data_IF_624819480449
#
_entry.id   IF_624819480449
#
_cell.length_a   1.000
_cell.length_b   1.000
_cell.length_c   1.000
_cell.angle_alpha   90.00
_cell.angle_beta   90.00
_cell.angle_gamma   90.00
#
_symmetry.space_group_name_H-M   'P 1'
#
loop_
_entity.id
_entity.type
_entity.pdbx_description
1 polymer ?
#
# COMPACT_ATOMS: atom_id res chain seq x y z
N UNK A 1 23.07 -7.98 3.58
CA UNK A 1 22.62 -8.01 4.31
C UNK A 1 21.27 -8.36 5.33
N UNK A 2 20.97 -8.77 5.83
CA UNK A 2 20.06 -9.56 6.35
C UNK A 2 18.29 -9.17 6.09
N UNK A 3 17.88 -9.41 5.49
CA UNK A 3 16.36 -9.00 5.74
C UNK A 3 15.88 -8.91 6.61
N UNK A 4 15.55 -7.17 7.27
CA UNK A 4 15.07 -7.19 8.65
C UNK A 4 13.36 -7.61 8.02
N UNK A 5 13.66 -8.36 8.79
CA UNK A 5 11.88 -9.61 8.93
C UNK A 5 10.95 -8.42 9.84
N UNK A 6 10.05 -8.21 8.57
CA UNK A 6 8.65 -7.36 9.01
C UNK A 6 8.55 -7.44 9.87
N UNK A 7 8.18 -6.76 11.29
CA UNK A 7 7.42 -7.86 12.76
C UNK A 7 6.25 -8.38 11.86
N UNK A 8 6.68 -10.00 11.89
CA UNK A 8 5.42 -10.68 11.67
C UNK A 8 4.52 -10.57 12.85
N UNK A 9 4.11 -10.07 13.56
CA UNK A 9 2.97 -9.47 15.03
C UNK A 9 2.22 -8.70 14.70
N UNK A 10 2.68 -7.77 13.82
CA UNK A 10 1.94 -6.76 13.71
C UNK A 10 0.00 -6.96 12.66
N UNK A 11 -0.78 -6.70 13.37
CA UNK A 11 -2.22 -6.42 13.21
C UNK A 11 -2.50 -5.10 12.91
N UNK A 12 -3.39 -4.97 11.92
CA UNK A 12 -4.41 -3.45 11.90
C UNK A 12 -5.30 -3.59 12.99
N UNK A 13 -5.60 -2.45 13.52
CA UNK A 13 -6.92 -2.18 13.85
C UNK A 13 -8.01 -2.04 12.75
N UNK A 14 -8.73 -2.96 12.70
CA UNK A 14 -9.77 -3.07 12.19
C UNK A 14 -11.62 -2.96 12.90
N UNK A 15 -11.90 -2.43 12.27
CA UNK A 15 -12.97 -1.97 13.60
C UNK A 15 -13.94 -3.39 13.23
N UNK A 16 -14.18 -3.64 15.20
CA UNK A 16 -14.63 -4.63 15.86
C UNK A 16 -14.37 -5.95 15.47
N UNK A 17 -12.74 -6.17 15.23
CA UNK A 17 -11.79 -7.47 14.77
C UNK A 17 -10.49 -7.20 15.80
N UNK A 18 -10.21 -8.45 16.52
CA UNK A 18 -9.65 -8.64 17.65
C UNK A 18 -8.03 -9.15 17.05
N UNK A 19 -6.97 -9.06 17.59
CA UNK A 19 -5.71 -9.64 17.45
C UNK A 19 -6.38 -11.45 17.16
N UNK A 20 -6.97 -11.97 17.73
CA UNK A 20 -7.04 -13.37 18.36
C UNK A 20 -7.22 -13.69 16.74
N UNK A 21 -8.98 -13.11 15.96
CA UNK A 21 -9.42 -13.57 14.59
C UNK A 21 -8.46 -12.88 13.47
N UNK A 22 -7.78 -11.87 13.79
CA UNK A 22 -6.36 -11.62 12.27
C UNK A 22 -5.48 -12.98 12.50
N UNK A 23 -5.44 -13.37 14.01
CA UNK A 23 -4.00 -14.22 13.70
C UNK A 23 -4.51 -15.90 13.16
N UNK A 24 -5.75 -16.15 13.69
CA UNK A 24 -6.60 -17.34 12.87
C UNK A 24 -6.48 -17.41 11.28
N UNK A 25 -7.30 -15.78 10.76
CA UNK A 25 -7.04 -15.69 9.37
C UNK A 25 -5.73 -16.05 8.99
N UNK A 26 -4.78 -15.10 9.44
CA UNK A 26 -2.99 -15.38 9.02
C UNK A 26 -2.57 -16.48 9.13
N UNK A 27 -2.81 -17.80 9.86
CA UNK A 27 -2.94 -19.01 10.15
C UNK A 27 -3.40 -20.12 8.74
N UNK A 28 -4.96 -19.71 8.36
CA UNK A 28 -5.55 -20.19 7.62
C UNK A 28 -4.84 -20.00 6.39
N UNK A 29 -4.85 -18.52 5.91
CA UNK A 29 -4.22 -18.05 4.63
C UNK A 29 -2.55 -18.51 4.55
N UNK A 30 -1.94 -18.58 5.27
CA UNK A 30 -0.55 -19.23 5.24
C UNK A 30 -0.92 -20.84 4.75
N UNK A 31 -1.80 -21.25 5.54
CA UNK A 31 -2.06 -22.97 5.61
C UNK A 31 -2.24 -22.71 3.68
N UNK A 32 -3.39 -22.04 3.27
CA UNK A 32 -3.55 -22.10 1.88
C UNK A 32 -2.88 -21.67 0.77
N UNK A 33 -1.65 -20.97 1.36
CA UNK A 33 -0.03 -21.12 0.49
C UNK A 33 0.05 -22.09 0.37
N UNK A 34 0.82 -22.64 1.44
CA UNK A 34 0.94 -23.95 1.44
C UNK A 34 0.73 -25.15 0.50
N UNK A 35 -0.60 -24.82 0.75
CA UNK A 35 -1.65 -25.87 -0.52
C UNK A 35 -1.67 -25.39 -2.00
N UNK A 36 -1.08 -24.08 -1.90
CA UNK A 36 -1.03 -23.67 -3.40
C UNK A 36 -2.59 -23.03 -3.87
N UNK A 37 -3.29 -22.55 -2.80
CA UNK A 37 -4.72 -22.33 -2.87
C UNK A 37 -4.88 -20.58 -2.16
N UNK A 38 -5.48 -19.94 -2.80
CA UNK A 38 -5.89 -18.38 -2.25
C UNK A 38 -7.24 -18.83 -0.96
N UNK A 39 -6.91 -18.86 0.25
CA UNK A 39 -7.88 -18.99 0.98
C UNK A 39 -8.74 -18.04 1.73
N UNK A 40 -10.26 -18.70 1.49
CA UNK A 40 -10.96 -17.52 1.72
C UNK A 40 -12.22 -17.56 3.19
N UNK A 41 -12.60 -16.60 3.03
CA UNK A 41 -13.61 -17.36 4.24
C UNK A 41 -14.49 -15.93 5.10
N UNK A 42 -14.99 -15.97 6.29
CA UNK A 42 -15.60 -14.61 6.87
C UNK A 42 -15.30 -14.94 7.95
N UNK A 43 -15.70 -13.95 8.94
CA UNK A 43 -15.89 -13.57 10.49
C UNK A 43 -17.46 -13.16 10.73
N UNK A 44 -17.23 -13.93 12.02
CA UNK A 44 -18.89 -13.68 12.30
C UNK A 44 -18.74 -12.92 13.18
N UNK A 45 -20.10 -11.99 13.86
CA UNK A 45 -20.27 -11.11 14.57
C UNK A 45 -19.91 -11.63 16.23
N UNK A 46 -20.59 -12.99 16.08
CA UNK A 46 -19.53 -13.71 17.68
C UNK A 46 -17.97 -13.96 17.26
N UNK A 47 -17.35 -13.58 16.41
CA UNK A 47 -16.27 -13.65 16.14
C UNK A 47 -15.65 -14.66 15.72
N UNK A 48 -16.57 -15.47 15.42
CA UNK A 48 -15.79 -17.26 14.90
C UNK A 48 -15.53 -16.43 13.42
N UNK A 49 -14.26 -17.46 13.05
CA UNK A 49 -13.59 -17.37 11.56
C UNK A 49 -13.56 -18.43 10.84
N UNK A 50 -14.36 -18.37 10.10
CA UNK A 50 -14.82 -19.24 9.33
C UNK A 50 -13.71 -19.83 8.15
N UNK A 51 -13.28 -20.56 7.99
CA UNK A 51 -12.73 -21.00 6.67
C UNK A 51 -13.61 -21.02 5.72
N UNK A 52 -14.08 -20.89 4.02
CA UNK A 52 -14.94 -21.12 3.59
C UNK A 52 -14.09 -22.18 2.30
N UNK A 53 -14.19 -23.07 1.79
CA UNK A 53 -13.75 -23.88 0.75
C UNK A 53 -13.80 -23.17 -0.65
N UNK A 54 -12.67 -22.63 -1.04
CA UNK A 54 -12.55 -21.91 -2.47
C UNK A 54 -12.99 -22.81 -3.22
N UNK A 55 -13.87 -22.74 -4.24
CA UNK A 55 -14.50 -23.35 -5.35
C UNK A 55 -14.05 -22.62 -6.80
N UNK A 56 -13.05 -21.87 -7.04
CA UNK A 56 -12.64 -21.50 -8.08
C UNK A 56 -11.99 -22.46 -9.19
N UNK A 57 -12.38 -22.72 -10.54
CA UNK A 57 -11.73 -23.34 -11.35
C UNK A 57 -10.10 -23.52 -10.95
N UNK A 58 -9.44 -21.80 -10.96
CA UNK A 58 -7.99 -21.64 -10.93
C UNK A 58 -7.85 -21.19 -8.99
N UNK A 59 -7.80 -22.13 -8.13
CA UNK A 59 -8.16 -21.77 -6.66
C UNK A 59 -6.64 -21.03 -6.20
N UNK A 60 -5.99 -21.32 -6.83
CA UNK A 60 -4.42 -20.73 -6.75
C UNK A 60 -3.89 -19.26 -7.12
N UNK A 61 -5.16 -18.53 -8.09
CA UNK A 61 -4.77 -17.13 -8.37
C UNK A 61 -6.18 -16.13 -8.36
N UNK A 62 -7.06 -17.31 -7.98
CA UNK A 62 -8.57 -17.25 -7.58
C UNK A 62 -9.40 -17.11 -6.44
N UNK A 63 -10.44 -16.84 -6.28
CA UNK A 63 -11.28 -17.36 -4.98
C UNK A 63 -13.26 -17.28 -5.44
N UNK A 64 -13.50 -18.36 -4.99
CA UNK A 64 -15.07 -18.35 -4.84
C UNK A 64 -15.58 -19.21 -3.72
N UNK A 65 -16.80 -18.14 -3.28
CA UNK A 65 -17.08 -19.40 -1.43
C UNK A 65 -19.05 -19.16 -2.04
N UNK A 66 -19.45 -19.95 -1.51
CA UNK A 66 -21.02 -19.96 -1.36
C UNK A 66 -21.03 -19.35 0.20
N UNK A 67 -22.30 -18.54 0.65
CA UNK A 67 -22.43 -17.94 1.59
C UNK A 67 -24.06 -18.53 1.89
N UNK A 68 -24.32 -19.85 1.41
CA UNK A 68 -25.37 -20.02 1.48
C UNK A 68 -25.99 -20.64 2.94
N UNK A 69 -25.15 -21.07 3.87
CA UNK A 69 -25.34 -21.41 5.18
C UNK A 69 -25.20 -20.24 5.92
N UNK A 70 -25.05 -19.04 5.75
CA UNK A 70 -25.06 -18.04 6.68
C UNK A 70 -25.89 -16.77 6.53
N UNK A 71 -26.17 -16.31 7.45
CA UNK A 71 -27.25 -14.89 7.16
C UNK A 71 -26.62 -13.89 7.14
N UNK A 72 -26.81 -12.95 6.41
CA UNK A 72 -25.56 -11.70 5.66
C UNK A 72 -25.56 -11.04 7.24
N UNK A 73 -26.89 -10.82 7.76
CA UNK A 73 -26.70 -9.93 8.94
C UNK A 73 -25.64 -10.29 10.58
N UNK A 74 -25.31 -11.71 10.47
CA UNK A 74 -24.20 -12.05 10.83
C UNK A 74 -22.84 -12.16 10.63
N UNK A 75 -22.48 -11.65 9.99
CA UNK A 75 -21.31 -11.36 9.09
C UNK A 75 -20.58 -10.34 9.33
N UNK A 76 -19.74 -10.21 9.71
CA UNK A 76 -19.38 -9.30 10.37
C UNK A 76 -17.91 -8.57 8.80
N UNK A 77 -17.22 -9.17 8.54
CA UNK A 77 -16.70 -9.08 7.23
C UNK A 77 -16.24 -10.44 6.79
N UNK A 78 -15.50 -10.72 5.04
CA UNK A 78 -15.19 -11.59 4.27
C UNK A 78 -13.75 -11.56 4.35
N UNK A 79 -13.43 -12.53 3.98
CA UNK A 79 -11.53 -11.77 3.59
C UNK A 79 -11.22 -13.67 2.73
N UNK A 80 -9.70 -12.87 2.12
CA UNK A 80 -9.38 -13.66 1.45
C UNK A 80 -7.42 -13.31 1.56
N UNK A 81 -6.83 -14.18 1.01
CA UNK A 81 -5.60 -14.25 0.79
C UNK A 81 -5.16 -13.99 -0.72
N UNK A 82 -3.80 -13.52 -1.00
CA UNK A 82 -3.19 -13.30 -1.83
C UNK A 82 -1.38 -14.25 -1.10
N UNK A 83 -0.82 -15.09 -2.93
CA UNK A 83 0.58 -15.35 -2.99
C UNK A 83 1.77 -16.06 -3.29
N UNK A 84 0.56 -15.17 -4.66
CA UNK A 84 1.32 -15.43 -5.80
C UNK A 84 1.97 -13.59 -6.41
N UNK A 85 3.38 -13.64 -6.91
CA UNK A 85 3.98 -12.44 -6.96
C UNK A 85 3.21 -11.79 -8.24
N UNK A 86 2.35 -12.33 -9.40
CA UNK A 86 1.04 -11.61 -9.91
C UNK A 86 -0.22 -10.70 -9.58
N UNK A 87 -0.24 -11.21 -7.77
CA UNK A 87 -0.88 -10.16 -7.25
C UNK A 87 -0.49 -9.43 -5.90
N UNK A 88 0.72 -8.94 -6.34
CA UNK A 88 1.50 -8.49 -5.24
C UNK A 88 0.82 -6.70 -5.11
N UNK A 89 -0.82 -6.51 -5.45
CA UNK A 89 -1.20 -5.61 -5.40
C UNK A 89 -2.14 -5.54 -4.36
N UNK A 90 -2.89 -4.45 -4.34
CA UNK A 90 -4.11 -4.72 -3.64
C UNK A 90 -5.47 -5.36 -3.97
N UNK A 91 -6.81 -5.30 -3.33
CA UNK A 91 -8.12 -5.34 -3.93
C UNK A 91 -7.94 -5.27 -5.16
N UNK A 92 -8.03 -6.43 -6.21
CA UNK A 92 -8.77 -6.47 -7.48
C UNK A 92 -9.72 -5.35 -7.58
N UNK A 93 -10.25 -5.65 -8.96
CA UNK A 93 -11.48 -4.66 -9.28
C UNK A 93 -12.73 -6.27 -8.54
N UNK A 94 -12.09 -7.28 -9.38
CA UNK A 94 -13.10 -8.32 -8.62
C UNK A 94 -13.74 -8.50 -7.44
N UNK A 95 -12.22 -8.56 -6.46
CA UNK A 95 -12.55 -8.36 -5.12
C UNK A 95 -13.41 -7.20 -4.72
N UNK A 96 -13.34 -6.06 -4.82
CA UNK A 96 -14.34 -4.85 -4.86
C UNK A 96 -15.49 -4.71 -5.52
N UNK A 97 -15.72 -5.58 -6.42
CA UNK A 97 -17.03 -5.83 -7.08
C UNK A 97 -17.93 -6.37 -5.88
N UNK A 98 -16.98 -7.73 -5.45
CA UNK A 98 -18.00 -8.91 -4.58
C UNK A 98 -18.27 -7.99 -3.34
N UNK A 99 -17.14 -6.94 -2.28
CA UNK A 99 -17.59 -6.52 -1.56
C UNK A 99 -18.89 -5.68 -1.80
N UNK A 100 -18.59 -4.91 -2.44
CA UNK A 100 -19.52 -3.82 -2.73
C UNK A 100 -21.24 -4.56 -3.08
N UNK A 101 -20.81 -5.40 -3.69
CA UNK A 101 -22.34 -6.79 -4.25
C UNK A 101 -22.58 -7.13 -3.15
N UNK A 102 -21.97 -7.73 -2.31
CA UNK A 102 -22.51 -8.59 -0.75
C UNK A 102 -22.47 -6.98 0.12
N UNK A 103 -22.25 -5.69 0.35
CA UNK A 103 -22.09 -4.86 0.97
C UNK A 103 -21.87 -5.56 2.34
N UNK A 104 -20.36 -6.08 2.03
CA UNK A 104 -20.10 -6.82 3.45
C UNK A 104 -18.36 -6.69 3.79
N UNK A 105 -17.74 -5.80 4.40
CA UNK A 105 -16.49 -5.35 4.46
C UNK A 105 -15.21 -6.72 3.84
N UNK A 106 -14.31 -6.58 3.62
CA UNK A 106 -13.40 -6.72 3.39
C UNK A 106 -11.79 -6.98 3.55
N UNK A 107 -11.46 -8.03 4.07
CA UNK A 107 -10.46 -8.28 4.87
C UNK A 107 -9.04 -9.16 3.64
N UNK A 108 -8.12 -8.69 3.47
CA UNK A 108 -7.20 -9.11 2.40
C UNK A 108 -5.80 -9.18 2.81
N UNK A 109 -5.17 -10.72 3.10
CA UNK A 109 -3.75 -10.96 3.11
C UNK A 109 -3.28 -11.33 2.73
N UNK A 110 -1.74 -10.29 2.58
CA UNK A 110 -0.71 -10.84 1.14
C UNK A 110 0.31 -11.67 2.21
N UNK A 111 0.90 -13.17 1.33
CA UNK A 111 0.89 -14.23 2.00
C UNK A 111 2.47 -14.23 1.48
N UNK A 112 3.24 -12.91 0.94
CA UNK A 112 4.41 -13.21 0.39
C UNK A 112 5.97 -13.82 1.16
N UNK A 113 6.64 -14.21 0.50
CA UNK A 113 8.02 -14.59 0.88
C UNK A 113 8.83 -13.64 1.76
N UNK A 114 8.57 -12.10 0.87
CA UNK A 114 9.42 -10.80 0.88
C UNK A 114 8.54 -10.27 2.34
N UNK A 115 7.29 -10.55 2.64
CA UNK A 115 6.57 -9.49 2.82
C UNK A 115 5.15 -10.48 3.38
N UNK A 116 4.41 -10.05 4.78
CA UNK A 116 3.08 -10.20 5.15
C UNK A 116 2.63 -9.32 5.59
N UNK A 117 1.08 -8.50 4.63
CA UNK A 117 0.52 -7.36 4.84
C UNK A 117 -0.97 -7.73 5.00
N UNK A 118 -1.70 -6.58 5.17
CA UNK A 118 -3.14 -6.56 5.38
C UNK A 118 -3.76 -5.89 4.44
N UNK A 119 -4.97 -5.61 3.71
CA UNK A 119 -5.79 -4.69 3.31
C UNK A 119 -7.31 -4.96 3.47
N UNK A 120 -7.77 -3.41 3.97
CA UNK A 120 -9.06 -3.93 4.35
C UNK A 120 -10.05 -2.25 3.04
N UNK A 121 -11.13 -3.00 3.19
CA UNK A 121 -11.84 -2.44 2.47
C UNK A 121 -13.72 -2.75 3.01
N UNK A 122 -14.02 -1.41 3.02
CA UNK A 122 -15.57 -0.93 3.28
C UNK A 122 -16.36 -0.71 2.16
N UNK A 123 -17.67 -1.09 1.93
CA UNK A 123 -18.30 -0.94 0.44
C UNK A 123 -18.99 0.49 0.55
N UNK A 124 -19.17 1.02 1.70
CA UNK A 124 -20.00 2.50 1.97
C UNK A 124 -18.34 3.49 1.73
N UNK A 125 -16.73 3.08 1.35
CA UNK A 125 -15.87 4.24 1.54
C UNK A 125 -15.79 3.71 -0.07
N UNK A 126 -16.23 5.12 -1.40
CA UNK A 126 -15.95 4.79 -2.33
C UNK A 126 -14.15 5.22 -3.06
N UNK A 127 -13.63 5.23 -1.64
CA UNK A 127 -11.98 5.09 -1.96
C UNK A 127 -11.41 3.91 -1.19
N UNK A 128 -11.18 2.67 -2.47
CA UNK A 128 -10.69 1.38 -1.99
C UNK A 128 -9.29 1.13 -2.07
N UNK A 129 -8.98 2.27 -1.97
CA UNK A 129 -6.87 2.53 -1.23
C UNK A 129 -6.90 2.76 0.19
N UNK A 130 -6.10 2.28 0.58
CA UNK A 130 -6.08 1.44 1.92
C UNK A 130 -6.87 2.59 2.83
N UNK A 131 -7.75 2.89 3.71
CA UNK A 131 -8.46 3.33 4.73
C UNK A 131 -7.47 2.83 6.11
N UNK A 132 -6.59 1.99 5.45
CA UNK A 132 -5.73 1.85 7.10
C UNK A 132 -5.15 3.14 7.76
N UNK A 133 -5.50 3.17 8.49
CA UNK A 133 -4.36 4.28 9.23
C UNK A 133 -3.20 3.29 9.66
N UNK A 134 -2.81 3.63 8.41
CA UNK A 134 -1.30 2.87 8.05
C UNK A 134 -0.30 1.91 9.50
N UNK A 135 -1.26 0.72 9.51
CA UNK A 135 -0.14 -0.06 10.36
C UNK A 135 1.27 -0.19 10.14
N UNK A 136 1.71 0.36 8.98
CA UNK A 136 3.02 0.38 8.66
C UNK A 136 4.15 1.26 8.33
N UNK A 137 3.53 2.54 9.59
CA UNK A 137 4.46 3.44 9.37
C UNK A 137 5.59 3.35 10.68
N UNK A 138 6.80 3.14 10.60
CA UNK A 138 8.11 3.23 11.63
C UNK A 138 8.71 4.26 12.03
N UNK A 139 9.04 5.02 13.03
CA UNK A 139 10.28 5.65 13.46
C UNK A 139 11.59 5.08 12.55
N UNK A 140 11.75 3.82 11.94
CA UNK A 140 12.93 3.26 11.62
C UNK A 140 12.77 3.61 9.94
N UNK A 141 14.21 3.95 9.62
CA UNK A 141 13.89 4.38 7.92
C UNK A 141 14.32 2.97 7.45
N UNK A 142 15.02 1.72 8.23
CA UNK A 142 14.76 0.63 7.51
C UNK A 142 13.25 -0.25 7.06
N UNK A 143 12.14 -0.01 7.78
CA UNK A 143 11.43 0.10 7.62
C UNK A 143 10.60 0.00 6.12
N UNK A 144 11.24 1.35 5.62
CA UNK A 144 10.18 1.52 4.42
C UNK A 144 11.10 0.92 3.03
N UNK A 145 12.75 -0.11 3.27
CA UNK A 145 13.02 -0.43 2.33
C UNK A 145 12.53 -1.77 1.91
N UNK A 146 12.95 -1.87 0.90
CA UNK A 146 12.55 -3.60 0.34
C UNK A 146 11.19 -3.88 -0.39
N UNK A 147 10.34 -2.92 -0.10
CA UNK A 147 9.00 -2.73 -0.94
C UNK A 147 8.78 -2.99 -2.04
N UNK A 148 8.50 -3.99 -2.40
CA UNK A 148 8.10 -3.84 -3.55
C UNK A 148 6.87 -3.00 -4.78
N UNK A 149 7.55 -2.46 -5.79
CA UNK A 149 6.17 -1.54 -6.25
C UNK A 149 5.00 -1.83 -6.43
N UNK A 150 3.89 -1.31 -5.84
CA UNK A 150 2.68 -1.33 -6.13
C UNK A 150 1.95 -0.63 -6.38
N UNK A 151 1.07 -0.45 -7.86
CA UNK A 151 0.82 0.85 -7.70
C UNK A 151 -0.66 1.27 -6.92
N UNK A 152 -0.60 2.49 -6.53
CA UNK A 152 -1.91 2.89 -5.27
C UNK A 152 -1.44 2.40 -3.99
N UNK A 153 -0.67 1.10 -3.70
CA UNK A 153 -0.66 0.79 -2.05
C UNK A 153 0.91 0.88 -1.81
N UNK A 154 2.20 0.80 -2.53
CA UNK A 154 3.67 0.65 -2.19
C UNK A 154 4.44 1.43 -3.36
N UNK A 155 3.42 2.27 -4.32
CA UNK A 155 4.07 3.31 -5.19
C UNK A 155 5.14 4.36 -4.17
N UNK A 156 5.51 4.81 -5.31
CA UNK A 156 6.27 5.99 -4.66
C UNK A 156 5.67 7.45 -3.80
N UNK A 157 4.27 7.54 -4.18
CA UNK A 157 3.23 8.10 -3.48
C UNK A 157 2.83 7.77 -2.54
N UNK A 158 2.31 6.49 -2.37
CA UNK A 158 2.27 5.78 -1.09
C UNK A 158 3.23 5.41 -0.02
N UNK A 159 4.45 5.04 -0.86
CA UNK A 159 5.82 5.30 0.29
C UNK A 159 6.03 6.34 0.94
N UNK A 160 6.12 7.62 0.32
CA UNK A 160 6.34 8.96 1.05
C UNK A 160 5.19 9.52 2.36
N UNK A 161 4.16 8.83 1.87
CA UNK A 161 2.66 9.27 2.92
C UNK A 161 2.92 8.78 4.13
N UNK A 162 3.14 7.38 4.08
CA UNK A 162 3.75 6.09 5.19
C UNK A 162 5.13 6.78 5.62
N UNK A 163 6.22 7.20 4.95
CA UNK A 163 6.99 8.07 5.50
C UNK A 163 6.77 9.04 6.60
N UNK A 164 6.25 10.13 5.89
CA UNK A 164 5.19 10.98 6.71
C UNK A 164 4.28 10.81 7.84
N UNK A 165 3.75 9.81 7.71
CA UNK A 165 2.89 9.64 9.03
C UNK A 165 3.82 8.78 10.32
N UNK A 166 4.96 7.95 9.89
CA UNK A 166 5.63 7.02 10.62
C UNK A 166 6.62 7.33 11.13
N UNK A 167 7.45 8.62 10.44
CA UNK A 167 8.69 9.51 10.84
C UNK A 167 7.97 10.54 11.62
N UNK A 168 7.11 11.73 11.13
CA UNK A 168 6.71 12.92 11.65
C UNK A 168 5.24 13.36 12.12
N UNK A 169 4.36 11.54 12.20
CA UNK A 169 3.06 11.59 12.77
C UNK A 169 2.12 12.59 11.40
N UNK A 170 2.24 13.08 10.50
CA UNK A 170 1.72 14.19 9.54
C UNK A 170 1.00 12.67 8.51
N UNK A 171 -0.21 13.45 8.29
CA UNK A 171 -0.71 12.65 7.55
C UNK A 171 -1.15 13.42 6.19
N UNK A 172 -0.55 12.59 4.80
CA UNK A 172 -1.02 13.40 3.88
C UNK A 172 -2.04 12.64 3.04
N UNK A 173 -2.85 13.32 2.83
CA UNK A 173 -4.50 13.10 2.14
C UNK A 173 -4.13 12.17 0.90
N UNK A 174 -5.45 11.25 0.46
CA UNK A 174 -5.13 10.63 -0.75
C UNK A 174 -5.28 10.98 -2.02
N UNK A 175 -4.44 11.08 -2.76
CA UNK A 175 -4.44 11.81 -4.23
C UNK A 175 -5.38 10.02 -5.37
N UNK A 176 -6.74 11.55 -5.71
CA UNK A 176 -7.38 10.36 -6.45
C UNK A 176 -6.38 10.34 -7.99
N UNK A 177 -6.09 9.05 -8.61
CA UNK A 177 -5.38 8.67 -9.42
C UNK A 177 -6.23 7.04 -10.10
N UNK A 178 -5.53 7.13 -11.19
CA UNK A 178 -6.38 6.36 -11.97
C UNK A 178 -6.53 4.52 -11.15
N UNK A 179 -6.85 3.65 -11.32
CA UNK A 179 -7.51 2.64 -10.48
C UNK A 179 -6.11 1.69 -11.02
N UNK A 180 -5.73 2.39 -12.42
CA UNK A 180 -4.35 1.34 -13.66
C UNK A 180 -3.28 2.67 -13.33
N UNK A 181 -2.16 1.95 -13.86
CA UNK A 181 -1.44 2.79 -13.88
C UNK A 181 -1.26 2.59 -15.61
N UNK A 182 -1.36 3.78 -16.39
CA UNK A 182 -1.45 4.56 -17.40
C UNK A 182 -0.69 3.62 -18.20
N UNK A 183 -1.28 2.77 -19.35
CA UNK A 183 -0.55 1.92 -20.17
C UNK A 183 0.68 1.86 -20.86
N UNK A 184 1.10 3.94 -21.07
CA UNK A 184 2.22 4.40 -21.82
C UNK A 184 3.10 4.51 -20.27
N UNK A 185 2.77 4.32 -18.98
CA UNK A 185 3.91 4.60 -17.82
C UNK A 185 3.91 6.16 -17.85
N UNK A 186 3.10 7.05 -18.24
CA UNK A 186 3.06 8.84 -18.19
C UNK A 186 1.93 8.69 -17.23
N UNK A 187 2.52 9.59 -16.37
CA UNK A 187 1.50 9.73 -15.10
C UNK A 187 2.46 11.12 -15.40
N UNK A 188 1.76 11.99 -16.10
CA UNK A 188 2.35 13.49 -16.08
C UNK A 188 1.37 14.11 -15.10
N UNK A 189 1.97 14.34 -13.80
CA UNK A 189 1.43 14.90 -12.53
C UNK A 189 2.31 16.20 -12.26
N UNK A 190 1.41 17.35 -11.75
CA UNK A 190 1.98 18.62 -11.06
C UNK A 190 1.91 18.26 -9.50
N UNK A 191 2.98 19.02 -9.21
CA UNK A 191 2.83 19.62 -7.35
C UNK A 191 1.64 20.22 -7.02
N UNK A 192 0.92 21.00 -8.20
CA UNK A 192 -0.13 21.73 -8.30
C UNK A 192 -1.23 20.97 -7.74
N UNK A 193 -1.49 19.70 -8.77
CA UNK A 193 -2.43 18.97 -8.40
C UNK A 193 -2.14 18.35 -7.48
N UNK A 194 -1.39 17.89 -6.56
CA UNK A 194 -1.11 17.51 -5.35
C UNK A 194 -0.68 18.49 -4.12
N UNK A 195 -0.68 19.73 -4.41
CA UNK A 195 -0.32 20.79 -3.15
C UNK A 195 -2.04 21.39 -2.69
N UNK A 196 -2.37 21.41 -4.06
CA UNK A 196 -3.84 21.95 -4.10
C UNK A 196 -4.64 20.98 -2.87
N UNK A 197 -4.45 19.39 -2.99
CA UNK A 197 -5.05 18.53 -2.36
C UNK A 197 -4.62 18.58 -0.49
N UNK A 198 -3.28 18.62 -0.48
CA UNK A 198 -2.87 18.50 1.27
C UNK A 198 -2.89 19.93 1.69
N UNK A 199 -2.46 20.69 1.04
CA UNK A 199 -2.17 22.03 1.83
C UNK A 199 -0.98 22.07 3.23
N UNK A 200 -0.17 21.14 2.86
CA UNK A 200 0.73 21.25 3.76
C UNK A 200 1.81 21.39 3.23
N UNK A 201 2.40 21.72 2.46
CA UNK A 201 3.51 22.02 1.88
C UNK A 201 3.92 22.99 1.36
N UNK A 202 5.03 23.61 1.45
CA UNK A 202 5.51 25.07 0.60
C UNK A 202 6.05 24.26 -0.52
N UNK A 203 5.62 25.04 -2.10
CA UNK A 203 6.37 24.78 -3.09
C UNK A 203 7.55 25.57 -3.13
N UNK A 204 8.73 25.04 -2.99
CA UNK A 204 10.15 25.72 -3.16
C UNK A 204 11.02 25.85 -4.80
N UNK A 205 11.65 27.35 -5.11
CA UNK A 205 12.27 27.34 -5.85
C UNK A 205 13.41 26.00 -6.54
N UNK A 206 13.37 25.39 -7.29
CA UNK A 206 14.53 24.32 -7.78
C UNK A 206 15.71 24.44 -7.07
N UNK A 207 16.53 25.54 -7.32
CA UNK A 207 17.40 25.86 -7.34
C UNK A 207 17.22 26.27 -5.43
N UNK A 208 16.83 25.86 -4.74
CA UNK A 208 16.84 26.41 -3.41
C UNK A 208 18.58 25.84 -3.45
N UNK A 209 19.23 26.77 -2.18
CA UNK A 209 20.48 26.64 -1.84
C UNK A 209 20.72 25.45 -0.85
N UNK A 210 19.60 24.83 -0.01
CA UNK A 210 19.51 24.20 0.69
C UNK A 210 18.47 23.18 0.99
N UNK A 211 18.74 22.15 0.60
CA UNK A 211 18.04 20.67 0.80
C UNK A 211 17.80 20.54 2.11
N UNK A 212 16.73 20.30 2.83
CA UNK A 212 16.61 19.82 4.04
C UNK A 212 15.81 18.11 4.31
N UNK A 213 16.28 18.00 5.34
CA UNK A 213 15.48 16.15 5.71
C UNK A 213 14.25 16.48 5.82
N UNK A 214 13.42 15.81 4.88
CA UNK A 214 12.23 15.48 5.28
C UNK A 214 11.61 16.60 3.51
N UNK A 215 12.10 17.44 2.66
CA UNK A 215 12.05 17.42 1.57
C UNK A 215 11.44 16.74 0.68
N UNK A 216 10.61 17.01 -0.20
CA UNK A 216 10.25 16.20 -1.13
C UNK A 216 10.26 17.11 -2.48
N UNK A 217 10.77 15.57 -3.30
CA UNK A 217 10.61 15.92 -4.99
C UNK A 217 9.89 15.32 -5.39
N UNK A 218 9.54 16.03 -6.97
CA UNK A 218 9.06 15.62 -8.30
C UNK A 218 9.98 15.43 -8.76
N UNK A 219 10.28 14.52 -9.43
CA UNK A 219 11.34 13.58 -10.51
C UNK A 219 10.40 13.84 -11.74
N UNK A 220 11.32 13.94 -12.86
CA UNK A 220 10.67 13.48 -14.33
C UNK A 220 11.90 11.78 -14.89
N UNK A 221 11.96 11.01 -14.47
CA UNK A 221 12.48 10.22 -14.83
C UNK A 221 12.94 9.76 -16.26
N UNK A 222 11.23 10.02 -16.89
CA UNK A 222 11.97 10.35 -18.65
C UNK A 222 12.57 11.43 -19.22
N UNK A 223 12.73 12.66 -18.60
CA UNK A 223 12.78 13.54 -19.45
C UNK A 223 12.03 14.47 -19.53
N UNK A 224 10.74 14.43 -18.78
CA UNK A 224 9.43 14.84 -19.34
C UNK A 224 9.64 16.11 -18.55
N UNK A 225 9.01 17.02 -18.59
CA UNK A 225 8.78 18.29 -17.99
C UNK A 225 7.67 18.22 -16.77
N UNK A 226 7.49 17.32 -16.78
CA UNK A 226 6.11 17.18 -15.37
C UNK A 226 6.95 16.00 -14.42
N UNK A 227 6.27 16.33 -13.00
CA UNK A 227 7.13 14.68 -12.50
C UNK A 227 6.26 13.60 -12.58
N UNK A 228 6.93 12.66 -13.07
CA UNK A 228 6.42 11.16 -12.80
C UNK A 228 6.50 10.34 -12.00
N UNK A 229 7.64 10.66 -10.67
CA UNK A 229 8.30 10.09 -9.42
C UNK A 229 8.32 10.88 -8.51
N UNK A 230 8.26 10.72 -7.32
CA UNK A 230 8.02 10.69 -6.09
C UNK A 230 9.43 10.59 -5.16
N UNK A 231 9.88 11.49 -4.50
CA UNK A 231 11.07 11.01 -3.48
C UNK A 231 11.13 11.88 -2.41
N UNK A 232 11.54 11.51 -1.08
CA UNK A 232 11.86 12.43 -0.04
C UNK A 232 12.93 12.54 0.26
N UNK A 233 13.55 13.26 1.17
CA UNK A 233 15.37 13.24 1.14
C UNK A 233 15.33 12.95 2.98
N UNK A 234 15.43 11.58 3.21
CA UNK A 234 15.42 11.35 4.17
C UNK A 234 16.74 11.86 4.74
N UNK A 235 18.00 12.03 5.30
CA UNK A 235 18.95 12.35 4.96
C UNK A 235 19.57 13.77 4.44
N UNK A 236 19.55 14.48 5.00
CA UNK A 236 20.46 15.53 3.95
C UNK A 236 21.97 16.14 4.27
N UNK A 237 22.18 15.48 5.45
CA UNK A 237 23.58 15.29 5.62
C UNK A 237 24.48 14.00 4.36
N UNK A 238 23.70 13.30 4.58
CA UNK A 238 24.19 12.00 3.79
C UNK A 238 24.18 12.25 2.48
N UNK A 239 22.84 13.17 2.06
CA UNK A 239 22.07 13.38 0.69
C UNK A 239 21.38 11.87 0.39
N UNK A 240 20.85 11.22 1.28
CA UNK A 240 19.51 10.20 0.90
C UNK A 240 18.31 10.51 0.63
N UNK A 241 17.56 9.90 -0.34
CA UNK A 241 16.52 10.01 -0.65
C UNK A 241 15.63 8.30 -0.48
N UNK A 242 14.70 8.87 -0.32
CA UNK A 242 14.26 7.39 -0.26
C UNK A 242 12.98 7.30 -1.04
N UNK A 243 13.04 6.35 -1.91
CA UNK A 243 11.81 6.37 -3.40
C UNK A 243 11.62 4.67 -3.63
N UNK A 244 10.62 4.82 -4.36
CA UNK A 244 9.98 3.27 -4.84
C UNK A 244 10.02 3.43 -6.01
N UNK A 245 11.21 3.17 -7.30
CA UNK A 245 11.92 3.05 -8.73
C UNK A 245 10.64 2.99 -9.51
N UNK A 246 10.02 2.09 -9.22
CA UNK A 246 8.66 1.53 -10.66
C UNK A 246 8.90 0.33 -10.33
N UNK A 247 8.06 -0.40 -11.14
CA UNK A 247 7.62 -1.75 -11.40
C UNK A 247 8.63 -2.85 -11.52
N UNK A 248 8.83 -3.38 -10.76
CA UNK A 248 9.60 -4.74 -10.53
C UNK A 248 11.17 -3.61 -9.84
N UNK A 249 10.87 -3.20 -9.45
CA UNK A 249 11.61 -2.88 -7.81
C UNK A 249 11.14 -2.44 -6.74
N UNK A 250 12.07 -2.53 -5.74
CA UNK A 250 11.87 -2.23 -4.42
C UNK A 250 12.19 -0.66 -4.10
N UNK A 251 11.47 -0.27 -2.91
CA UNK A 251 11.11 0.64 -2.43
C UNK A 251 13.52 0.53 -1.31
N UNK A 252 14.08 2.05 -1.75
CA UNK A 252 15.33 2.09 -1.77
C UNK A 252 15.81 3.49 -1.07
N UNK A 253 17.10 3.50 -0.51
CA UNK A 253 17.74 4.67 -0.46
C UNK A 253 18.74 4.67 -1.24
N UNK A 254 18.78 5.81 -2.30
CA UNK A 254 19.76 6.27 -3.40
C UNK A 254 20.30 7.61 -3.08
N UNK A 255 21.47 7.71 -3.35
CA UNK A 255 22.09 9.45 -2.94
C UNK A 255 21.71 10.23 -3.66
N UNK A 256 21.53 11.19 -3.34
CA UNK A 256 20.70 12.08 -4.08
C UNK A 256 22.11 13.33 -4.59
N UNK A 257 22.35 12.41 -5.81
CA UNK A 257 23.82 13.26 -6.55
C UNK A 257 23.49 14.32 -7.31
N UNK A 258 24.10 14.83 -8.66
CA UNK A 258 24.07 15.38 -9.43
C UNK A 258 22.79 15.28 -10.46
N UNK A 259 23.00 14.19 -10.59
CA UNK A 259 22.28 13.23 -11.78
C UNK A 259 20.46 13.29 -11.59
N UNK A 260 20.30 12.55 -9.86
CA UNK A 260 19.29 12.97 -9.64
C UNK A 260 18.46 14.40 -9.79
N UNK A 261 19.48 15.18 -8.85
CA UNK A 261 18.97 16.80 -8.79
C UNK A 261 18.53 17.51 -10.68
N UNK A 262 19.63 16.89 -11.29
CA UNK A 262 18.98 17.50 -12.86
C UNK A 262 17.47 16.93 -13.71
N UNK A 263 16.89 15.98 -12.47
CA UNK A 263 15.30 15.15 -13.05
C UNK A 263 15.05 16.00 -12.16
N UNK A 264 15.32 16.49 -11.27
CA UNK A 264 13.89 17.32 -9.86
C UNK A 264 13.29 18.40 -11.03
N UNK A 265 11.77 18.74 -11.12
CA UNK A 265 11.05 19.11 -12.00
C UNK A 265 10.06 20.11 -11.04
N UNK A 266 9.86 19.89 -9.46
CA UNK A 266 9.68 20.23 -8.47
C UNK A 266 10.14 19.91 -6.94
N UNK A 267 9.95 21.41 -5.97
CA UNK A 267 10.63 20.43 -4.93
C UNK A 267 9.53 21.68 -3.51
N UNK A 268 9.14 20.52 -2.93
CA UNK A 268 8.42 21.38 -1.56
C UNK A 268 9.07 20.40 -0.12
N UNK A 269 8.19 21.33 0.87
CA UNK A 269 8.82 21.45 2.18
C UNK A 269 7.03 21.71 3.00
N UNK A 270 7.37 20.52 4.00
CA UNK A 270 6.00 20.60 5.27
C UNK A 270 6.22 22.29 5.21
N UNK A 271 4.81 22.64 5.66
CA UNK A 271 5.15 23.70 6.03
C UNK A 271 4.78 24.14 7.83
#
# INVERSE_FOLDING_TARGET
>A
MPLISQNPNYFPAIPDIGIEELNQVKVLALEGKENNVEACGIVLKNKEVVNLRNTHPTPDDSFRFSLSDFEKEDILLSWHSHFKDSHQGSFTSQDLALANYLNIPQLLYHAHEDFNDWDYYEPSNPNPYPLTPIPFSSKEIEFYLGWHFDWGRTDCFALVRRYFLGMLGVEIGEWSRPEEPPSNGNLDWSFEDYWDFTQKFNKLPLYSSSFLTNDIFGIALRGGRKANHLAVLVDAEKNLILHSPGVRQKSRLDVFDENWRKLVVEHGRLC
#
